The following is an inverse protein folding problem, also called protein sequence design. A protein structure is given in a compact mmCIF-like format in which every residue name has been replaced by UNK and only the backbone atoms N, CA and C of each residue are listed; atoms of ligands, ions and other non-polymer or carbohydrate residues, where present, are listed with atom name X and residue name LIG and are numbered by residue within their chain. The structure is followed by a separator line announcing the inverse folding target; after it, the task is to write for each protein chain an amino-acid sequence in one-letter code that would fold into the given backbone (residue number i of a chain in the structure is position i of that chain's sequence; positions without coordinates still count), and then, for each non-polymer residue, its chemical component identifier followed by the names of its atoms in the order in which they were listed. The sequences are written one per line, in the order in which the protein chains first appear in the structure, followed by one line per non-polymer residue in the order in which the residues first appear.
data_IF_500490970151
#
_entry.id   IF_500490970151
#
_cell.length_a   1.000
_cell.length_b   1.000
_cell.length_c   1.000
_cell.angle_alpha   90.00
_cell.angle_beta   90.00
_cell.angle_gamma   90.00
#
_symmetry.space_group_name_H-M   'P 1'
#
loop_
_entity.id
_entity.type
_entity.pdbx_description
1 polymer ?
#
# COMPACT_ATOMS: atom_id res chain seq x y z
N UNK A 1 -45.04 33.70 -22.09
CA UNK A 1 -44.55 33.44 -21.11
C UNK A 1 -44.16 31.52 -21.53
N UNK A 2 -44.65 30.88 -22.30
CA UNK A 2 -44.46 29.14 -22.34
C UNK A 2 -43.25 29.12 -23.12
N UNK A 3 -42.33 30.13 -23.77
CA UNK A 3 -41.39 29.88 -24.39
C UNK A 3 -39.80 29.80 -23.37
N UNK A 4 -40.17 30.67 -22.81
CA UNK A 4 -39.08 29.98 -21.55
C UNK A 4 -38.87 28.85 -20.73
N UNK A 5 -39.85 27.79 -20.41
CA UNK A 5 -40.30 26.56 -20.10
C UNK A 5 -39.27 25.63 -20.42
N UNK A 6 -38.87 25.42 -22.06
CA UNK A 6 -37.98 24.43 -21.99
C UNK A 6 -36.71 24.77 -21.86
N UNK A 7 -36.21 25.96 -21.65
CA UNK A 7 -35.17 26.42 -21.52
C UNK A 7 -34.63 26.01 -19.85
N UNK A 8 -35.37 26.58 -18.76
CA UNK A 8 -35.41 26.01 -17.53
C UNK A 8 -35.79 24.26 -17.02
N UNK A 9 -36.38 23.66 -17.53
CA UNK A 9 -36.26 22.18 -17.83
C UNK A 9 -34.91 21.51 -18.28
N UNK A 10 -34.51 21.80 -19.50
CA UNK A 10 -33.22 21.88 -19.71
C UNK A 10 -32.02 22.08 -18.27
N UNK A 11 -32.12 23.21 -18.39
CA UNK A 11 -31.14 23.97 -17.42
C UNK A 11 -31.47 22.43 -16.19
N UNK A 12 -32.82 22.42 -15.41
CA UNK A 12 -32.98 21.98 -14.21
C UNK A 12 -32.38 20.34 -14.76
N UNK A 13 -32.40 20.20 -15.44
CA UNK A 13 -32.02 18.52 -15.96
C UNK A 13 -30.47 18.43 -16.05
N UNK A 14 -29.37 19.45 -16.41
CA UNK A 14 -28.21 19.79 -16.67
C UNK A 14 -28.15 20.01 -14.93
N UNK A 15 -28.48 20.57 -14.43
CA UNK A 15 -28.11 20.79 -12.70
C UNK A 15 -28.09 19.24 -12.16
N UNK A 16 -29.31 18.22 -12.06
CA UNK A 16 -29.58 17.14 -11.85
C UNK A 16 -28.14 16.33 -12.26
N UNK A 17 -27.84 16.23 -13.37
CA UNK A 17 -26.87 15.33 -13.66
C UNK A 17 -25.44 15.59 -13.16
N UNK A 18 -24.89 16.96 -13.03
CA UNK A 18 -23.69 17.78 -12.34
C UNK A 18 -23.90 17.02 -10.60
N UNK A 19 -25.30 16.98 -10.22
CA UNK A 19 -24.90 17.03 -9.18
C UNK A 19 -24.72 15.54 -8.16
N UNK A 20 -25.01 14.82 -9.10
CA UNK A 20 -24.88 13.13 -9.74
C UNK A 20 -23.31 12.59 -10.04
N UNK A 21 -22.80 13.56 -10.01
CA UNK A 21 -21.31 13.32 -9.56
C UNK A 21 -20.85 13.71 -8.13
N UNK A 22 -20.69 12.36 -7.63
CA UNK A 22 -20.74 12.22 -6.27
C UNK A 22 -19.28 12.57 -5.58
N UNK A 23 -19.38 13.94 -5.06
CA UNK A 23 -19.47 14.76 -4.36
C UNK A 23 -17.05 14.03 -3.77
N UNK A 24 -16.29 14.30 -4.09
CA UNK A 24 -15.16 13.49 -3.95
C UNK A 24 -14.79 13.95 -2.58
N UNK A 25 -15.47 12.63 -1.87
CA UNK A 25 -15.40 12.18 -0.50
C UNK A 25 -13.69 12.66 -0.47
N UNK A 26 -13.52 13.50 0.25
CA UNK A 26 -11.62 13.83 0.77
C UNK A 26 -11.88 12.46 1.79
N UNK A 27 -10.53 11.98 1.66
CA UNK A 27 -10.31 10.89 2.62
C UNK A 27 -10.15 11.23 3.61
N UNK A 28 -11.78 11.15 4.45
CA UNK A 28 -11.07 11.44 6.06
C UNK A 28 -10.67 9.81 6.21
N UNK A 29 -9.49 9.62 6.94
CA UNK A 29 -8.99 8.30 7.27
C UNK A 29 -7.86 8.39 7.11
N UNK A 30 -6.56 8.67 6.64
CA UNK A 30 -5.67 8.24 6.61
C UNK A 30 -5.40 7.18 7.69
N UNK A 31 -6.13 5.90 8.08
CA UNK A 31 -6.43 4.83 9.23
C UNK A 31 -4.87 4.64 9.24
N UNK A 32 -4.14 3.86 10.02
CA UNK A 32 -3.13 3.05 10.51
C UNK A 32 -3.05 2.33 9.28
N UNK A 33 -1.55 2.52 9.21
CA UNK A 33 -0.22 1.52 8.83
C UNK A 33 0.19 1.97 7.37
N UNK A 34 0.01 3.45 6.54
CA UNK A 34 1.11 4.02 5.45
C UNK A 34 2.50 3.89 5.67
N UNK A 35 2.96 3.70 6.81
CA UNK A 35 4.80 3.31 7.02
C UNK A 35 5.06 2.67 6.26
N UNK A 36 5.61 3.01 5.38
CA UNK A 36 6.97 2.16 4.58
C UNK A 36 7.55 0.81 5.17
N UNK A 37 8.06 -0.15 4.96
CA UNK A 37 8.76 -0.58 5.94
C UNK A 37 10.24 -0.36 5.73
N UNK A 38 10.81 -0.66 7.27
CA UNK A 38 12.22 -0.48 7.34
C UNK A 38 13.21 -1.79 6.71
N UNK A 39 14.00 -1.14 5.77
CA UNK A 39 14.78 -2.08 4.99
C UNK A 39 16.13 -2.18 5.41
N UNK A 40 16.37 -3.59 6.90
CA UNK A 40 17.82 -3.65 7.50
C UNK A 40 18.46 -4.39 6.20
N UNK A 41 19.62 -3.76 5.61
CA UNK A 41 20.51 -5.02 4.60
C UNK A 41 21.66 -5.26 5.87
N UNK A 42 21.98 -6.51 6.08
CA UNK A 42 23.33 -6.93 6.86
C UNK A 42 23.99 -7.55 5.98
N UNK A 43 25.06 -7.11 5.33
CA UNK A 43 26.18 -7.42 4.31
C UNK A 43 27.23 -8.37 5.06
N UNK A 44 28.35 -9.36 4.57
CA UNK A 44 29.22 -10.38 5.32
C UNK A 44 30.12 -10.20 4.41
N UNK A 45 31.34 -10.10 4.43
CA UNK A 45 32.56 -10.42 3.77
C UNK A 45 32.71 -11.94 3.75
N UNK A 46 33.13 -12.44 2.59
CA UNK A 46 33.66 -13.95 2.16
C UNK A 46 32.45 -14.80 3.16
N UNK A 47 31.27 -14.81 2.86
CA UNK A 47 30.69 -15.62 3.73
C UNK A 47 29.77 -16.65 2.69
N UNK A 48 30.42 -17.82 2.79
CA UNK A 48 29.84 -19.15 1.80
C UNK A 48 28.49 -19.50 2.33
N UNK A 49 27.94 -20.05 1.19
CA UNK A 49 26.84 -21.40 0.98
C UNK A 49 26.80 -21.72 2.40
N UNK A 50 27.82 -22.56 3.03
CA UNK A 50 27.59 -23.42 3.75
C UNK A 50 28.24 -23.30 5.34
N UNK A 51 28.41 -22.00 5.26
CA UNK A 51 28.72 -21.21 6.93
C UNK A 51 27.99 -20.78 7.75
N UNK A 52 26.58 -20.75 7.30
CA UNK A 52 25.15 -20.34 8.20
C UNK A 52 24.31 -21.63 8.22
N UNK A 53 24.26 -22.15 9.44
CA UNK A 53 23.14 -22.94 10.10
C UNK A 53 22.02 -23.41 9.18
N UNK A 54 21.64 -22.41 8.90
CA UNK A 54 19.97 -22.61 8.28
C UNK A 54 20.61 -23.25 6.62
N UNK A 55 21.66 -23.51 6.37
CA UNK A 55 22.28 -24.80 5.18
C UNK A 55 22.59 -25.81 5.35
N UNK A 56 22.71 -25.90 7.13
CA UNK A 56 23.47 -27.17 7.46
C UNK A 56 24.81 -27.34 8.07
N UNK A 57 25.49 -25.76 8.19
CA UNK A 57 26.37 -25.59 8.64
C UNK A 57 26.83 -25.87 10.13
N UNK A 58 27.85 -26.69 10.44
CA UNK A 58 27.50 -27.22 11.97
C UNK A 58 28.46 -26.22 12.81
N UNK A 59 29.91 -26.21 12.33
CA UNK A 59 30.73 -25.94 12.72
C UNK A 59 31.30 -24.52 13.54
N UNK A 60 29.92 -23.61 12.94
CA UNK A 60 29.72 -22.43 13.70
C UNK A 60 28.80 -21.86 13.55
N UNK A 61 28.25 -21.88 14.92
CA UNK A 61 26.53 -21.44 15.41
C UNK A 61 26.13 -19.97 14.98
N UNK A 62 24.83 -20.05 13.87
CA UNK A 62 24.37 -18.93 13.66
C UNK A 62 23.03 -18.26 14.40
N UNK A 63 23.04 -18.79 15.36
CA UNK A 63 21.36 -18.87 15.97
C UNK A 63 20.62 -17.77 15.55
N UNK A 64 20.81 -16.24 15.45
CA UNK A 64 20.26 -15.13 15.13
C UNK A 64 20.04 -14.68 13.41
N UNK A 65 21.04 -15.88 12.73
CA UNK A 65 20.66 -15.94 11.42
C UNK A 65 19.94 -17.09 11.21
N UNK A 66 19.63 -18.28 11.92
CA UNK A 66 18.69 -19.34 11.77
C UNK A 66 17.36 -18.82 12.08
N UNK A 67 17.72 -17.83 13.13
CA UNK A 67 16.08 -17.23 13.68
C UNK A 67 15.40 -16.87 12.52
N UNK A 68 16.00 -15.72 12.01
CA UNK A 68 15.73 -15.26 10.94
C UNK A 68 15.61 -15.91 9.51
N UNK A 69 16.20 -16.88 9.09
CA UNK A 69 15.46 -17.89 8.03
C UNK A 69 14.24 -18.59 8.11
N UNK A 70 14.39 -18.95 9.30
CA UNK A 70 13.09 -19.80 10.20
C UNK A 70 12.17 -19.03 9.95
N UNK A 71 11.77 -17.37 10.21
CA UNK A 71 10.99 -16.27 10.59
C UNK A 71 10.53 -16.38 8.75
N UNK A 72 10.87 -16.73 7.70
CA UNK A 72 10.26 -16.06 6.48
C UNK A 72 10.93 -14.78 6.06
#
# INVERSE_FOLDING_TARGET
MQKFLPFYVVFAVACLFVACRGGEQQPAGATQNDRLPNIVIIYADDLGYGDAGAYGATALPTPHIDELAAGG
#
